data_IF_311146953364
#
_entry.id   IF_311146953364
#
_cell.length_a   1.000
_cell.length_b   1.000
_cell.length_c   1.000
_cell.angle_alpha   90.00
_cell.angle_beta   90.00
_cell.angle_gamma   90.00
#
_symmetry.space_group_name_H-M   'P 1'
#
loop_
_entity.id
_entity.type
_entity.pdbx_description
1 polymer ?
#
# COMPACT_ATOMS: atom_id res chain seq x y z
N UNK A 1 16.40 24.53 -22.52
CA UNK A 1 16.04 23.80 -21.49
C UNK A 1 15.02 22.58 -21.59
N UNK A 2 15.19 21.40 -20.63
CA UNK A 2 15.00 20.07 -21.36
C UNK A 2 13.67 20.23 -20.87
N UNK A 3 12.36 19.81 -22.15
CA UNK A 3 11.14 19.53 -21.53
C UNK A 3 11.06 18.04 -20.81
N UNK A 4 9.79 17.74 -20.45
CA UNK A 4 9.51 16.56 -19.94
C UNK A 4 7.86 16.61 -19.72
N UNK A 5 7.57 15.34 -19.72
CA UNK A 5 5.82 14.99 -20.34
C UNK A 5 5.29 15.23 -18.55
N UNK A 6 5.77 14.41 -18.23
CA UNK A 6 5.09 14.47 -16.74
C UNK A 6 6.14 15.07 -15.83
N UNK A 7 5.82 15.69 -14.71
CA UNK A 7 6.74 16.34 -13.63
C UNK A 7 6.03 15.78 -12.13
N UNK A 8 6.73 14.46 -11.48
CA UNK A 8 5.93 14.20 -10.11
C UNK A 8 6.46 14.91 -9.26
N UNK A 9 6.30 15.65 -8.93
CA UNK A 9 6.49 16.13 -7.49
C UNK A 9 6.09 15.43 -5.90
N UNK A 10 7.17 15.05 -5.32
CA UNK A 10 7.22 14.39 -4.09
C UNK A 10 8.18 12.91 -3.81
N UNK A 11 9.38 12.54 -3.59
CA UNK A 11 9.76 11.35 -3.90
C UNK A 11 9.14 10.18 -2.47
N UNK A 12 8.32 10.52 -1.93
CA UNK A 12 7.44 9.54 -1.13
C UNK A 12 6.99 8.10 -2.20
N UNK A 13 6.51 7.20 -1.23
CA UNK A 13 5.98 5.91 -1.72
C UNK A 13 4.73 6.29 -3.07
N UNK A 14 3.72 6.97 -2.65
CA UNK A 14 3.30 7.51 -3.76
C UNK A 14 3.66 7.98 -5.10
N UNK A 15 4.49 9.37 -5.00
CA UNK A 15 5.24 9.72 -6.14
C UNK A 15 6.18 8.52 -6.67
N UNK A 16 7.04 7.69 -5.79
CA UNK A 16 7.89 6.71 -6.48
C UNK A 16 6.70 5.83 -7.36
N UNK A 17 5.81 5.28 -6.79
CA UNK A 17 4.59 4.39 -7.28
C UNK A 17 4.26 5.36 -8.84
N UNK A 18 3.80 6.64 -8.41
CA UNK A 18 3.04 7.32 -9.94
C UNK A 18 4.18 7.17 -11.08
N UNK A 19 5.45 7.24 -10.48
CA UNK A 19 6.46 7.77 -11.32
C UNK A 19 6.98 6.45 -12.19
N UNK A 20 7.04 5.28 -11.41
CA UNK A 20 7.13 3.96 -12.22
C UNK A 20 6.05 3.43 -12.94
N UNK A 21 5.16 3.71 -12.54
CA UNK A 21 3.86 3.08 -13.49
C UNK A 21 3.32 4.42 -14.79
N UNK A 22 3.67 5.77 -14.32
CA UNK A 22 4.26 6.67 -15.90
C UNK A 22 5.12 6.05 -16.72
N UNK A 23 6.30 5.80 -16.60
CA UNK A 23 7.36 4.97 -17.26
C UNK A 23 6.89 4.05 -17.93
N UNK A 24 6.04 2.47 -17.72
CA UNK A 24 5.39 1.89 -18.37
C UNK A 24 4.78 2.64 -19.56
N UNK A 25 4.84 3.74 -19.92
CA UNK A 25 4.19 4.59 -21.29
C UNK A 25 5.63 5.35 -22.11
N UNK A 26 5.06 5.73 -23.00
CA UNK A 26 6.35 6.44 -24.01
C UNK A 26 6.26 8.28 -23.41
N UNK A 27 6.58 8.19 -22.64
CA UNK A 27 6.88 9.06 -21.28
C UNK A 27 8.01 9.60 -20.70
N UNK A 28 8.59 10.81 -20.96
CA UNK A 28 9.33 11.37 -20.57
C UNK A 28 9.17 12.33 -19.16
N UNK A 29 9.15 11.25 -17.94
CA UNK A 29 8.91 11.21 -16.23
C UNK A 29 10.29 12.18 -15.92
N UNK A 30 10.10 12.86 -14.95
CA UNK A 30 10.91 13.33 -13.77
C UNK A 30 10.26 13.58 -12.61
N UNK A 31 11.08 13.01 -11.68
CA UNK A 31 10.37 12.93 -9.93
C UNK A 31 11.57 14.04 -9.32
N UNK A 32 10.72 14.88 -8.52
CA UNK A 32 11.21 16.29 -8.36
C UNK A 32 11.20 15.56 -6.56
N UNK A 33 12.19 15.83 -5.54
CA UNK A 33 12.22 15.48 -4.27
C UNK A 33 12.94 16.55 -3.60
N UNK A 34 12.39 17.40 -2.45
CA UNK A 34 13.17 18.06 -1.68
C UNK A 34 14.16 17.80 -0.94
N UNK A 35 14.16 16.32 -0.45
CA UNK A 35 15.38 15.99 0.33
C UNK A 35 16.28 15.80 -0.64
N UNK A 36 17.41 15.35 0.42
CA UNK A 36 18.43 14.64 -0.40
C UNK A 36 18.32 13.26 -1.07
N UNK A 37 17.51 12.40 -0.82
CA UNK A 37 16.72 11.45 -0.84
C UNK A 37 15.15 11.38 -0.89
N UNK A 38 14.79 9.68 -1.38
CA UNK A 38 13.71 10.13 -1.57
C UNK A 38 13.14 8.85 -0.53
N UNK A 39 11.59 8.67 -0.08
CA UNK A 39 10.99 8.34 1.14
C UNK A 39 11.36 8.54 2.71
N UNK A 40 12.03 9.46 2.59
CA UNK A 40 13.11 9.71 4.17
C UNK A 40 11.70 10.54 5.00
N UNK A 41 10.61 10.85 4.63
CA UNK A 41 9.20 11.38 5.20
C UNK A 41 8.40 9.93 6.15
N UNK A 42 7.56 10.07 5.85
CA UNK A 42 6.10 9.36 6.17
C UNK A 42 6.80 8.31 5.83
N UNK A 43 6.48 7.62 4.84
CA UNK A 43 7.10 6.42 3.93
C UNK A 43 7.93 5.56 4.78
N UNK A 44 9.04 6.51 5.50
CA UNK A 44 10.31 5.71 5.94
C UNK A 44 9.49 5.30 7.45
N UNK A 45 8.76 6.16 7.93
CA UNK A 45 8.08 5.66 9.35
C UNK A 45 6.76 5.09 9.61
N UNK A 46 7.23 3.90 9.06
CA UNK A 46 6.03 3.01 9.12
C UNK A 46 6.49 1.42 9.89
N UNK A 47 5.34 0.67 9.72
CA UNK A 47 5.58 -0.91 10.86
C UNK A 47 6.06 -1.87 9.79
N UNK A 48 6.27 -1.40 8.06
CA UNK A 48 6.34 -2.13 7.06
C UNK A 48 5.30 -3.64 7.08
N UNK A 49 3.95 -3.58 7.56
CA UNK A 49 2.69 -4.34 7.83
C UNK A 49 1.99 -3.73 6.08
N UNK A 50 2.16 -5.25 5.43
CA UNK A 50 1.04 -4.75 4.53
C UNK A 50 -0.72 -5.10 5.14
N UNK A 51 -1.58 -4.60 4.79
CA UNK A 51 -2.85 -5.05 5.73
C UNK A 51 -3.57 -5.78 4.99
N UNK A 52 -4.64 -6.43 5.11
CA UNK A 52 -5.01 -7.62 4.47
C UNK A 52 -6.57 -7.04 3.75
N UNK A 53 -6.97 -5.55 4.69
CA UNK A 53 -8.25 -4.73 4.98
C UNK A 53 -9.51 -4.93 5.35
N UNK A 54 -9.25 -5.98 6.31
CA UNK A 54 -10.47 -6.56 6.97
C UNK A 54 -10.63 -5.74 8.50
N UNK A 55 -10.16 -4.41 8.94
CA UNK A 55 -10.45 -2.87 9.56
C UNK A 55 -10.69 -2.35 8.96
N UNK A 56 -10.85 -1.96 7.39
CA UNK A 56 -11.47 -1.15 7.22
C UNK A 56 -13.28 -1.32 6.93
N UNK A 57 -14.37 -0.16 6.23
CA UNK A 57 -15.47 -0.26 6.25
C UNK A 57 -15.71 -1.23 5.38
N UNK A 58 -16.78 -2.20 5.61
CA UNK A 58 -17.49 -2.97 3.93
C UNK A 58 -17.68 -2.13 3.17
N UNK A 59 -17.41 -2.65 1.70
CA UNK A 59 -17.82 -1.49 0.86
C UNK A 59 -17.58 -0.11 0.47
N UNK A 60 -16.56 0.47 0.89
CA UNK A 60 -15.37 1.62 0.74
C UNK A 60 -14.54 1.49 0.00
N UNK A 61 -14.10 2.41 -0.19
CA UNK A 61 -13.23 2.56 -1.50
C UNK A 61 -12.01 2.38 -0.91
N UNK A 62 -11.47 2.47 0.15
CA UNK A 62 -10.23 2.22 0.94
C UNK A 62 -10.31 0.45 1.50
N UNK A 63 -11.64 -0.31 1.62
CA UNK A 63 -11.57 -1.49 2.01
C UNK A 63 -10.99 -2.52 0.42
N UNK A 64 -11.54 -1.87 -0.68
CA UNK A 64 -11.44 -1.99 -1.96
C UNK A 64 -9.91 -1.98 -2.41
N UNK A 65 -9.19 -0.83 -2.04
CA UNK A 65 -7.98 -0.66 -2.52
C UNK A 65 -7.03 -1.50 -1.96
N UNK A 66 -7.34 -1.54 -0.31
CA UNK A 66 -6.58 -2.30 0.54
C UNK A 66 -6.08 -3.96 0.16
N UNK A 67 -7.40 -4.36 -0.63
CA UNK A 67 -7.58 -5.65 -0.50
C UNK A 67 -6.92 -5.68 -1.79
N UNK A 68 -6.84 -4.97 -3.07
CA UNK A 68 -6.50 -5.40 -4.31
C UNK A 68 -4.89 -4.84 -4.34
N UNK A 69 -4.54 -3.83 -3.44
CA UNK A 69 -3.00 -3.86 -3.17
C UNK A 69 -2.48 -4.62 -2.35
N UNK A 70 -2.79 -5.39 -1.44
CA UNK A 70 -2.59 -6.13 -0.76
C UNK A 70 -2.29 -7.99 -1.50
N UNK A 71 -2.82 -7.74 -3.13
CA UNK A 71 -2.92 -9.14 -3.85
C UNK A 71 -1.62 -8.61 -4.40
N UNK A 72 -1.69 -7.61 -4.69
CA UNK A 72 -0.67 -7.42 -5.67
C UNK A 72 1.02 -7.49 -5.01
N UNK A 73 1.64 -7.63 -3.95
CA UNK A 73 2.51 -7.14 -3.43
C UNK A 73 3.25 -9.01 -3.66
N UNK A 74 3.09 -9.64 -4.15
CA UNK A 74 3.84 -10.78 -3.68
C UNK A 74 4.77 -10.72 -5.39
N UNK A 75 3.95 -10.55 -6.43
CA UNK A 75 4.18 -10.18 -7.70
C UNK A 75 5.51 -8.21 -7.57
N UNK A 76 5.07 -7.80 -7.08
CA UNK A 76 5.51 -6.37 -6.88
C UNK A 76 6.78 -6.48 -5.64
N UNK A 77 7.05 -7.43 -5.25
CA UNK A 77 8.07 -7.48 -4.13
C UNK A 77 9.09 -8.41 -5.02
N UNK A 78 8.15 -9.44 -6.04
CA UNK A 78 9.34 -10.73 -6.46
C UNK A 78 10.38 -9.09 -7.66
N UNK A 79 9.43 -8.28 -8.14
CA UNK A 79 9.99 -7.43 -9.26
C UNK A 79 10.88 -6.43 -8.98
N UNK A 80 10.35 -5.69 -7.55
CA UNK A 80 11.73 -5.17 -6.92
C UNK A 80 12.62 -5.83 -5.90
N UNK A 81 12.48 -7.42 -5.92
CA UNK A 81 13.74 -8.06 -5.41
C UNK A 81 13.72 -7.24 -3.68
N UNK A 82 12.33 -6.95 -3.41
CA UNK A 82 12.12 -6.67 -1.98
C UNK A 82 11.78 -8.55 -0.89
N UNK A 83 12.36 -8.48 0.48
CA UNK A 83 11.80 -9.52 1.05
C UNK A 83 10.50 -9.08 1.11
N UNK A 84 9.76 -10.40 1.19
CA UNK A 84 7.99 -10.39 1.84
C UNK A 84 7.65 -11.65 2.23
N UNK A 85 6.66 -11.73 3.32
CA UNK A 85 6.27 -12.93 3.68
C UNK A 85 5.04 -12.52 4.25
N UNK A 86 4.18 -13.59 3.76
CA UNK A 86 2.80 -13.82 4.19
C UNK A 86 2.69 -14.16 5.55
N UNK A 87 2.98 -13.70 6.39
CA UNK A 87 3.07 -14.77 7.69
C UNK A 87 1.50 -14.61 8.25
N UNK A 88 0.44 -13.86 7.64
CA UNK A 88 -0.86 -14.00 8.36
C UNK A 88 -1.08 -12.87 9.85
N UNK A 89 -2.23 -12.70 10.18
CA UNK A 89 -2.49 -12.18 11.29
C UNK A 89 -3.15 -12.59 11.89
N UNK A 90 -3.08 -12.56 13.61
CA UNK A 90 -3.90 -12.66 14.47
C UNK A 90 -4.96 -12.06 15.31
N UNK A 91 -6.36 -12.27 15.73
CA UNK A 91 -7.17 -11.02 16.22
C UNK A 91 -7.23 -11.91 17.66
N UNK A 92 -6.87 -11.26 18.64
CA UNK A 92 -7.47 -11.95 19.80
C UNK A 92 -8.25 -11.12 21.00
N UNK A 93 -9.20 -11.77 21.88
CA UNK A 93 -9.86 -10.55 22.72
C UNK A 93 -10.22 -11.82 23.92
N UNK A 94 -10.48 -11.32 25.06
CA UNK A 94 -10.30 -11.75 25.78
C UNK A 94 -11.91 -11.39 26.68
N UNK A 95 -12.95 -10.89 25.99
CA UNK A 95 -13.89 -10.58 26.21
C UNK A 95 -14.92 -11.19 25.12
N UNK A 96 -16.55 -11.41 25.76
CA UNK A 96 -17.55 -11.69 25.68
C UNK A 96 -18.37 -10.85 23.91
N UNK A 97 -17.93 -9.53 24.60
CA UNK A 97 -18.55 -8.31 23.64
C UNK A 97 -17.67 -8.39 22.23
N UNK A 98 -16.12 -8.41 22.44
CA UNK A 98 -15.53 -8.17 21.31
C UNK A 98 -15.44 -9.30 20.78
N UNK A 99 -15.81 -10.79 21.41
CA UNK A 99 -16.05 -11.99 20.57
C UNK A 99 -16.67 -11.74 19.79
N UNK A 100 -18.02 -11.17 20.01
CA UNK A 100 -19.35 -11.23 19.41
C UNK A 100 -18.66 -10.00 18.16
N UNK A 101 -18.11 -9.18 18.14
CA UNK A 101 -17.34 -7.90 16.99
C UNK A 101 -16.76 -8.58 16.23
N UNK A 102 -15.75 -10.01 16.92
CA UNK A 102 -14.65 -10.79 15.89
C UNK A 102 -15.58 -11.36 15.10
N UNK A 103 -16.69 -12.26 15.29
CA UNK A 103 -17.72 -13.32 14.76
C UNK A 103 -18.28 -12.54 13.63
N UNK A 104 -18.78 -11.23 13.76
CA UNK A 104 -19.16 -10.16 12.57
C UNK A 104 -18.25 -10.26 11.41
N UNK A 105 -17.19 -9.17 11.99
CA UNK A 105 -16.11 -8.82 10.85
C UNK A 105 -16.09 -10.52 10.28
N UNK A 106 -15.58 -11.80 10.95
CA UNK A 106 -15.24 -12.76 9.90
C UNK A 106 -16.46 -13.27 9.52
N UNK A 107 -17.82 -12.83 9.59
CA UNK A 107 -18.85 -13.36 8.32
C UNK A 107 -18.83 -12.03 6.96
N UNK A 108 -18.70 -11.13 7.64
CA UNK A 108 -18.32 -9.97 6.51
C UNK A 108 -16.68 -10.05 5.78
N UNK A 109 -15.77 -10.39 5.88
CA UNK A 109 -14.60 -10.92 5.06
C UNK A 109 -14.84 -11.80 4.15
N UNK A 110 -15.61 -12.98 4.40
CA UNK A 110 -16.14 -14.11 3.71
C UNK A 110 -17.26 -13.80 2.15
N UNK A 111 -17.43 -12.15 2.34
CA UNK A 111 -18.60 -11.71 1.31
C UNK A 111 -17.53 -11.02 0.23
#
# INVERSE_FOLDING_TARGET
MKSVDVAVIGGGILGCFAARNLMRWNLSVVLIEKELDICTGITRANSAIVYAGYDNKTGSQKAELTVRGNASFDDLCRELEVPFSRCGSLLVTYDKESLAKLRRKKSEAKR
#
